data_IF_401388636334
#
_entry.id   IF_401388636334
#
_cell.length_a   1.000
_cell.length_b   1.000
_cell.length_c   1.000
_cell.angle_alpha   90.00
_cell.angle_beta   90.00
_cell.angle_gamma   90.00
#
_symmetry.space_group_name_H-M   'P 1'
#
loop_
_entity.id
_entity.type
_entity.pdbx_description
1 polymer ?
#
# COMPACT_ATOMS: atom_id res chain seq x y z
N UNK A 1 -13.90 2.48 -0.75
CA UNK A 1 -12.52 3.87 -0.47
C UNK A 1 -12.07 3.53 -2.35
N UNK A 2 -11.85 4.67 -3.00
CA UNK A 2 -11.18 4.99 -4.01
C UNK A 2 -10.00 5.00 -4.03
N UNK A 3 -9.42 4.75 -5.32
CA UNK A 3 -8.14 4.61 -5.54
C UNK A 3 -6.97 5.57 -5.85
N UNK A 4 -6.07 5.66 -5.12
CA UNK A 4 -5.24 7.03 -5.25
C UNK A 4 -3.92 6.92 -5.59
N UNK A 5 -3.12 7.81 -6.25
CA UNK A 5 -2.07 7.56 -6.36
C UNK A 5 -1.07 8.22 -5.76
N UNK A 6 -0.14 8.40 -5.14
CA UNK A 6 0.99 9.45 -4.49
C UNK A 6 2.22 9.38 -4.95
N UNK A 7 2.60 10.52 -5.86
CA UNK A 7 3.82 10.80 -6.16
C UNK A 7 4.65 12.40 -5.73
N UNK A 8 5.16 12.27 -4.38
CA UNK A 8 5.27 13.19 -3.54
C UNK A 8 6.85 12.70 -3.08
N UNK A 9 7.38 14.09 -2.89
CA UNK A 9 9.17 14.29 -2.39
C UNK A 9 9.90 12.86 -3.72
N UNK A 10 11.32 12.53 -2.43
CA UNK A 10 12.03 12.15 -3.17
C UNK A 10 11.49 10.35 -3.12
N UNK A 11 11.70 10.43 -4.62
CA UNK A 11 11.30 8.56 -5.31
C UNK A 11 12.27 7.78 -3.86
N UNK A 12 11.69 6.48 -3.68
CA UNK A 12 12.20 5.17 -3.07
C UNK A 12 13.36 4.47 -3.53
N UNK A 13 14.45 3.61 -3.45
CA UNK A 13 14.96 3.44 -4.21
C UNK A 13 14.91 1.62 -4.21
N UNK A 14 14.97 0.95 -5.46
CA UNK A 14 14.44 0.06 -5.51
C UNK A 14 13.18 -0.87 -6.42
N UNK A 15 12.45 -2.04 -5.78
CA UNK A 15 11.51 -2.54 -7.10
C UNK A 15 10.12 -2.26 -6.30
N UNK A 16 10.00 -1.53 -4.85
CA UNK A 16 9.55 -1.25 -3.93
C UNK A 16 8.49 0.04 -4.15
N UNK A 17 7.38 -0.05 -3.46
CA UNK A 17 6.50 1.34 -3.38
C UNK A 17 6.54 1.42 -1.88
N UNK A 18 6.69 2.32 -1.13
CA UNK A 18 7.04 2.26 0.42
C UNK A 18 6.27 3.65 0.73
N UNK A 19 5.76 4.70 -0.31
CA UNK A 19 4.55 5.63 0.35
C UNK A 19 5.10 6.70 -0.77
N UNK A 20 5.90 7.21 -1.55
CA UNK A 20 6.60 8.29 -2.19
C UNK A 20 5.85 7.68 -3.92
N UNK A 21 6.04 6.75 -4.51
CA UNK A 21 5.75 6.16 -5.60
C UNK A 21 4.15 5.02 -5.39
N UNK A 22 3.29 5.78 -4.89
CA UNK A 22 2.65 4.76 -4.65
C UNK A 22 1.18 4.28 -4.97
N UNK A 23 0.26 3.17 -5.25
CA UNK A 23 -0.95 3.44 -5.37
C UNK A 23 -1.59 3.35 -3.97
N UNK A 24 -2.45 3.72 -3.43
CA UNK A 24 -3.05 3.52 -2.17
C UNK A 24 -4.35 2.76 -2.31
N UNK A 25 -5.00 2.32 -1.23
CA UNK A 25 -6.53 2.32 -1.36
C UNK A 25 -6.87 1.38 0.19
N UNK A 26 -7.82 1.77 -0.14
CA UNK A 26 -8.88 0.62 1.54
C UNK A 26 -8.63 -0.53 1.62
N UNK A 27 -7.76 -0.90 2.50
CA UNK A 27 -7.39 -2.43 2.24
C UNK A 27 -8.99 -3.32 2.46
N UNK A 28 -9.95 -3.39 3.36
CA UNK A 28 -10.88 -3.31 3.65
C UNK A 28 -12.09 -3.78 2.07
N UNK A 29 -12.94 -4.92 2.47
CA UNK A 29 -13.91 -5.28 1.88
C UNK A 29 -13.21 -5.98 0.41
N UNK A 30 -14.00 -6.71 -0.11
CA UNK A 30 -13.86 -8.07 -1.19
C UNK A 30 -13.37 -7.29 -2.86
N UNK A 31 -13.78 -6.28 -2.99
CA UNK A 31 -14.17 -5.98 -4.37
C UNK A 31 -12.64 -4.61 -4.74
N UNK A 32 -11.79 -4.17 -3.44
CA UNK A 32 -11.06 -3.90 -3.87
C UNK A 32 -9.86 -3.62 -4.71
N UNK A 33 -9.16 -5.64 -4.26
CA UNK A 33 -8.52 -6.22 -5.08
C UNK A 33 -8.51 -6.30 -6.27
N UNK A 34 -10.12 -6.53 -7.19
CA UNK A 34 -10.27 -6.93 -8.51
C UNK A 34 -10.21 -5.29 -8.88
N UNK A 35 -10.48 -3.85 -7.89
CA UNK A 35 -10.19 -3.04 -8.79
C UNK A 35 -8.87 -2.50 -9.17
N UNK A 36 -8.08 -2.54 -7.93
CA UNK A 36 -6.69 -2.55 -8.25
C UNK A 36 -5.83 -2.82 -9.06
N UNK A 37 -6.31 -4.70 -9.00
CA UNK A 37 -5.70 -5.39 -10.10
C UNK A 37 -6.28 -5.32 -11.57
N UNK A 38 -7.26 -4.41 -11.73
CA UNK A 38 -8.16 -3.74 -13.08
C UNK A 38 -7.04 -2.42 -13.76
N UNK A 39 -6.28 -1.85 -12.71
CA UNK A 39 -5.43 -1.00 -12.94
C UNK A 39 -3.80 -1.58 -13.65
N UNK A 40 -3.36 -2.39 -12.46
CA UNK A 40 -2.10 -3.18 -12.38
C UNK A 40 -2.02 -4.52 -13.84
N UNK A 41 -2.58 -5.04 -14.39
CA UNK A 41 -3.17 -5.70 -15.10
C UNK A 41 -1.84 -7.17 -14.66
N UNK A 42 -2.54 -7.17 -13.58
CA UNK A 42 -1.77 -8.34 -12.77
C UNK A 42 -2.16 -9.74 -12.36
N UNK A 43 -2.20 -11.13 -12.40
CA UNK A 43 -2.58 -11.95 -11.90
C UNK A 43 -3.67 -11.68 -10.56
N UNK A 44 -4.90 -12.31 -10.63
CA UNK A 44 -5.81 -11.82 -9.74
C UNK A 44 -5.53 -12.26 -7.69
N UNK A 45 -4.79 -13.35 -7.97
CA UNK A 45 -4.42 -14.21 -6.58
C UNK A 45 -3.45 -13.42 -6.16
N UNK A 46 -2.56 -12.81 -6.60
CA UNK A 46 -1.51 -12.16 -5.72
C UNK A 46 -2.20 -10.48 -5.07
N UNK A 47 -1.97 -10.77 -3.86
CA UNK A 47 -2.59 -9.78 -2.73
C UNK A 47 -1.75 -8.49 -3.07
N UNK A 48 -2.27 -7.51 -2.23
CA UNK A 48 -0.83 -6.46 -2.41
C UNK A 48 -0.32 -6.29 -0.83
N UNK A 49 0.77 -5.28 -1.10
CA UNK A 49 1.18 -5.36 0.88
C UNK A 49 0.24 -4.47 1.54
N UNK A 50 0.14 -4.78 2.40
CA UNK A 50 -0.38 -3.16 3.58
C UNK A 50 1.02 -2.15 4.20
N UNK A 51 1.20 -1.01 4.38
CA UNK A 51 1.29 0.05 4.87
C UNK A 51 0.40 0.29 6.12
N UNK A 52 1.43 -0.44 7.51
CA UNK A 52 0.61 0.32 8.21
C UNK A 52 1.79 1.16 9.60
N UNK A 53 0.69 1.81 10.28
CA UNK A 53 1.19 1.97 11.34
C UNK A 53 2.03 1.62 12.43
N UNK A 54 3.63 1.76 12.50
CA UNK A 54 4.23 0.99 13.53
C UNK A 54 3.53 0.67 14.79
N UNK A 55 3.38 1.31 15.75
CA UNK A 55 2.41 0.93 16.60
C UNK A 55 1.13 0.21 16.71
N UNK A 56 0.65 -0.13 15.64
CA UNK A 56 -0.77 -1.07 15.37
C UNK A 56 -0.06 -2.11 14.79
N UNK A 57 0.97 -2.35 14.39
CA UNK A 57 1.67 -3.75 13.35
C UNK A 57 1.81 -5.15 13.95
N UNK A 58 1.91 -4.94 15.49
CA UNK A 58 1.80 -6.00 16.21
C UNK A 58 0.64 -6.30 16.61
N UNK A 59 -0.72 -5.41 16.70
CA UNK A 59 -2.00 -5.98 17.02
C UNK A 59 -2.48 -6.34 15.68
N UNK A 60 -2.13 -6.48 14.52
CA UNK A 60 -3.00 -7.11 13.08
C UNK A 60 -1.79 -8.18 12.67
N UNK A 61 -0.86 -8.18 12.89
CA UNK A 61 -0.22 -9.30 12.59
C UNK A 61 0.94 -10.13 13.66
N UNK A 62 1.63 -11.12 13.37
CA UNK A 62 2.55 -12.01 14.24
C UNK A 62 3.42 -11.75 13.35
N UNK A 63 3.99 -10.42 13.91
CA UNK A 63 5.65 -9.75 13.33
C UNK A 63 6.77 -10.75 13.95
N UNK A 64 7.42 -11.11 12.69
CA UNK A 64 8.70 -11.54 13.31
C UNK A 64 9.54 -10.83 13.67
N UNK A 65 9.74 -9.23 13.34
CA UNK A 65 10.43 -8.36 13.69
C UNK A 65 9.76 -7.14 14.15
N UNK A 66 10.41 -6.41 14.85
CA UNK A 66 10.08 -5.04 15.56
C UNK A 66 9.38 -4.45 14.76
N UNK A 67 10.15 -3.98 13.60
CA UNK A 67 9.82 -2.96 12.40
C UNK A 67 10.60 -3.75 11.10
N UNK A 68 9.45 -3.37 9.80
CA UNK A 68 9.62 -3.67 8.33
C UNK A 68 9.30 -3.09 7.87
N UNK A 69 10.21 -1.87 7.51
CA UNK A 69 9.49 -0.64 6.66
C UNK A 69 10.33 -0.82 5.29
N UNK A 70 10.58 -2.02 4.65
CA UNK A 70 11.35 -2.23 2.96
C UNK A 70 10.46 -3.57 3.15
N UNK A 71 9.18 -3.99 3.91
CA UNK A 71 8.26 -4.77 3.51
C UNK A 71 9.53 -6.62 3.02
N UNK A 72 10.52 -6.39 3.62
CA UNK A 72 11.62 -7.78 3.45
C UNK A 72 10.69 -9.15 4.20
N UNK A 73 9.58 -8.83 5.58
CA UNK A 73 9.23 -9.60 6.13
C UNK A 73 8.17 -9.90 5.82
N UNK A 74 7.28 -11.15 5.38
CA UNK A 74 6.59 -11.84 5.49
C UNK A 74 5.90 -12.18 7.26
N UNK A 75 4.69 -12.01 7.32
CA UNK A 75 3.86 -11.95 8.95
C UNK A 75 2.39 -12.43 8.50
N UNK A 76 1.85 -13.43 9.82
CA UNK A 76 0.70 -13.79 9.52
C UNK A 76 -0.43 -12.63 10.11
N UNK A 77 -1.45 -12.95 9.07
CA UNK A 77 -2.48 -11.44 9.33
C UNK A 77 -3.31 -12.23 11.02
N UNK A 78 -3.75 -11.81 11.45
CA UNK A 78 -4.46 -12.38 12.60
C UNK A 78 -6.08 -11.66 12.59
N UNK A 79 -5.89 -10.72 11.20
CA UNK A 79 -7.52 -10.70 10.98
C UNK A 79 -7.82 -10.35 9.36
N UNK A 80 -7.53 -11.67 8.51
CA UNK A 80 -7.76 -11.76 7.24
C UNK A 80 -9.05 -11.51 6.49
N UNK A 81 -10.17 -12.13 7.41
CA UNK A 81 -11.23 -11.65 6.73
C UNK A 81 -11.71 -10.33 6.87
N UNK A 82 -10.94 -9.36 7.68
CA UNK A 82 -11.37 -7.63 7.97
C UNK A 82 -10.27 -7.34 6.71
N UNK A 83 -9.30 -7.73 6.52
CA UNK A 83 -8.48 -7.40 5.41
C UNK A 83 -8.00 -8.00 4.18
N UNK A 84 -9.25 -8.18 3.37
CA UNK A 84 -8.58 -9.54 2.28
C UNK A 84 -8.13 -9.42 1.35
N UNK A 85 -7.87 -7.85 0.91
CA UNK A 85 -6.74 -7.41 -0.07
C UNK A 85 -5.53 -7.22 0.06
N UNK A 86 -5.13 -7.67 1.15
CA UNK A 86 -3.46 -7.31 1.58
C UNK A 86 -2.80 -8.66 2.40
N UNK A 87 -4.46 -9.71 1.97
CA UNK A 87 -3.63 -11.34 2.92
C UNK A 87 -3.95 -12.16 1.76
N UNK A 88 -2.50 -13.55 1.22
CA UNK A 88 -2.41 -14.38 0.36
C UNK A 88 -3.83 -15.39 0.95
N UNK A 89 -3.97 -16.18 0.59
CA UNK A 89 -4.63 -17.45 0.37
C UNK A 89 -4.71 -18.14 1.78
N UNK A 90 -2.97 -18.03 2.48
CA UNK A 90 -2.46 -18.97 3.45
C UNK A 90 -3.05 -17.86 4.58
N UNK A 91 -3.43 -16.39 4.34
CA UNK A 91 -3.85 -15.73 5.82
C UNK A 91 -2.59 -14.95 5.71
N UNK A 92 -1.09 -14.90 4.90
CA UNK A 92 0.14 -14.10 5.49
C UNK A 92 -0.17 -12.87 4.41
N UNK A 93 1.03 -12.00 5.08
CA UNK A 93 1.04 -10.89 4.50
C UNK A 93 2.28 -10.30 4.47
N UNK A 94 2.74 -9.21 3.43
CA UNK A 94 4.44 -9.02 3.12
C UNK A 94 4.22 -7.39 3.83
N UNK A 95 4.74 -6.78 5.30
CA UNK A 95 4.07 -6.51 5.53
C UNK A 95 5.21 -4.83 5.59
N UNK A 96 4.87 -3.76 5.47
CA UNK A 96 5.83 -2.56 5.80
C UNK A 96 5.29 -1.93 7.17
N UNK A 97 5.91 -2.06 7.81
CA UNK A 97 5.42 -0.72 9.11
C UNK A 97 5.95 0.95 9.05
N UNK A 98 5.40 1.57 8.96
CA UNK A 98 5.61 3.37 8.91
C UNK A 98 5.69 3.76 10.05
N UNK A 99 6.71 4.15 10.57
CA UNK A 99 6.63 5.50 11.60
C UNK A 99 6.88 6.81 11.42
N UNK A 100 6.69 7.60 12.27
CA UNK A 100 6.79 9.17 11.82
C UNK A 100 8.29 9.63 11.50
N UNK A 101 9.40 8.75 12.76
CA UNK A 101 11.17 8.86 11.77
C UNK A 101 11.19 8.97 10.68
N UNK A 102 10.17 7.31 10.13
CA UNK A 102 10.79 6.96 8.75
C UNK A 102 10.47 7.95 7.36
N UNK A 103 9.34 8.32 7.35
CA UNK A 103 8.37 9.02 6.94
C UNK A 103 7.30 9.65 7.16
N UNK A 104 7.81 11.05 7.90
CA UNK A 104 6.97 11.72 8.05
C UNK A 104 4.98 12.34 7.63
N UNK A 105 5.64 12.40 6.36
CA UNK A 105 4.27 12.59 5.65
C UNK A 105 3.40 11.46 5.30
N UNK A 106 4.04 10.20 4.99
CA UNK A 106 3.43 9.14 4.99
C UNK A 106 2.59 8.88 5.80
N UNK A 107 3.22 8.72 7.05
CA UNK A 107 2.67 8.27 8.93
C UNK A 107 1.68 9.28 8.70
N UNK A 108 1.43 10.28 8.66
CA UNK A 108 0.86 11.50 8.89
C UNK A 108 -0.81 10.89 7.69
N UNK A 109 -0.35 10.92 6.89
CA UNK A 109 -1.61 10.47 5.63
C UNK A 109 -2.23 8.92 6.46
N UNK A 110 -1.46 7.99 7.10
CA UNK A 110 -1.67 6.85 7.12
C UNK A 110 -2.73 7.22 8.40
N UNK A 111 -2.17 7.90 9.41
CA UNK A 111 -3.04 7.86 10.88
C UNK A 111 -4.41 9.31 10.64
N UNK A 112 -4.25 9.82 9.45
CA UNK A 112 -5.36 10.23 9.67
C UNK A 112 -6.44 9.74 8.68
N UNK A 113 -6.57 8.61 7.63
CA UNK A 113 -7.14 7.56 7.30
C UNK A 113 -7.73 6.17 8.53
N UNK A 114 -6.67 6.39 9.31
CA UNK A 114 -7.17 5.43 10.58
C UNK A 114 -8.17 6.45 11.79
N UNK A 115 -7.76 7.58 12.03
CA UNK A 115 -8.58 8.70 12.43
C UNK A 115 -10.10 8.34 12.07
N UNK A 116 -10.17 8.42 11.15
CA UNK A 116 -11.24 8.43 9.92
C UNK A 116 -12.55 7.37 9.68
N UNK A 117 -11.46 6.38 10.25
CA UNK A 117 -12.28 5.16 9.30
C UNK A 117 -11.88 3.48 10.53
N UNK A 118 -10.64 4.05 11.39
CA UNK A 118 -10.56 2.57 12.61
C UNK A 118 -9.83 1.86 11.95
N UNK A 119 -8.98 1.47 10.49
CA UNK A 119 -8.04 1.45 9.94
C UNK A 119 -6.84 1.65 9.87
N UNK A 120 -5.95 1.29 10.89
CA UNK A 120 -4.15 1.97 10.84
C UNK A 120 -3.64 1.24 9.29
N UNK A 121 -3.64 0.92 8.65
CA UNK A 121 -2.91 0.37 7.57
C UNK A 121 -3.72 1.22 6.20
N UNK A 122 -2.96 1.13 4.81
CA UNK A 122 -3.27 1.02 4.04
C UNK A 122 -2.77 -0.06 2.63
N UNK A 123 -3.26 -0.58 1.65
CA UNK A 123 -3.23 -1.06 0.77
C UNK A 123 -2.12 -0.44 -0.16
N UNK A 124 -0.71 -0.88 -0.26
CA UNK A 124 0.42 -0.56 -0.89
C UNK A 124 0.87 -1.24 -2.03
N UNK A 125 0.98 -0.60 -3.42
CA UNK A 125 1.34 -1.33 -4.59
C UNK A 125 2.25 0.32 -5.46
N UNK A 126 2.76 -0.24 -6.64
CA UNK A 126 3.53 0.30 -6.29
C UNK A 126 2.81 1.25 -7.50
N UNK A 127 3.16 2.53 -7.69
CA UNK A 127 2.67 3.64 -8.89
C UNK A 127 3.12 3.66 -10.59
N UNK A 128 2.67 2.47 -11.28
CA UNK A 128 2.79 1.35 -12.36
C UNK A 128 1.84 0.76 -12.64
N UNK A 129 1.75 0.20 -13.93
CA UNK A 129 1.28 -0.83 -14.26
C UNK A 129 2.05 -2.08 -15.21
N UNK A 130 2.02 -3.25 -15.06
CA UNK A 130 2.54 -4.48 -15.68
C UNK A 130 3.62 -3.53 -16.93
N UNK A 131 4.76 -4.09 -16.85
CA UNK A 131 5.87 -3.37 -18.10
C UNK A 131 6.21 -2.55 -18.10
N UNK A 132 5.84 -1.20 -17.11
CA UNK A 132 6.41 -0.02 -17.64
C UNK A 132 6.93 0.21 -15.94
N UNK A 133 8.13 1.33 -16.35
CA UNK A 133 8.71 1.49 -14.70
C UNK A 133 7.76 2.29 -13.85
N UNK A 134 7.82 2.32 -12.46
CA UNK A 134 7.39 3.65 -11.43
C UNK A 134 7.79 4.50 -12.03
N UNK A 135 6.47 5.71 -11.84
CA UNK A 135 6.37 7.07 -12.31
C UNK A 135 7.32 8.21 -11.17
N UNK A 136 8.07 8.59 -12.24
CA UNK A 136 9.28 9.68 -11.14
C UNK A 136 9.13 10.71 -11.56
N UNK A 137 8.23 10.96 -12.55
CA UNK A 137 8.20 12.94 -12.85
C UNK A 137 6.81 13.01 -12.62
N UNK A 138 6.80 14.74 -12.66
CA UNK A 138 5.47 15.48 -12.50
C UNK A 138 4.65 15.02 -13.58
N UNK A 139 5.39 15.12 -14.75
CA UNK A 139 4.74 14.48 -16.13
C UNK A 139 4.10 13.30 -16.11
N UNK A 140 5.04 12.52 -15.92
CA UNK A 140 4.26 10.79 -15.24
C UNK A 140 3.19 10.86 -14.81
N UNK A 141 3.05 11.29 -13.41
CA UNK A 141 2.16 11.17 -12.76
C UNK A 141 0.73 11.91 -13.49
N UNK A 142 0.59 12.81 -14.04
CA UNK A 142 -0.54 13.62 -14.88
C UNK A 142 -0.48 12.58 -15.66
N UNK A 143 0.19 11.98 -16.80
CA UNK A 143 -0.22 11.18 -17.71
C UNK A 143 -0.79 9.82 -17.45
N UNK A 144 -0.47 9.09 -15.88
CA UNK A 144 -1.18 8.35 -15.50
C UNK A 144 -2.62 8.49 -14.99
N UNK A 145 -2.71 9.41 -14.44
CA UNK A 145 -3.74 10.17 -13.52
C UNK A 145 -4.86 10.47 -15.10
N UNK A 146 -4.65 10.65 -15.92
CA UNK A 146 -5.03 10.57 -17.09
C UNK A 146 -5.99 9.61 -18.13
N UNK A 147 -4.50 9.05 -17.69
CA UNK A 147 -5.13 7.48 -19.16
C UNK A 147 -6.07 6.56 -17.99
N UNK A 148 -5.45 6.55 -16.79
CA UNK A 148 -5.99 5.22 -15.96
C UNK A 148 -7.23 6.09 -14.84
N UNK A 149 -7.31 7.24 -15.10
CA UNK A 149 -8.83 7.91 -14.31
C UNK A 149 -8.69 7.47 -13.03
N UNK A 150 -6.99 7.55 -12.29
CA UNK A 150 -6.85 7.44 -10.70
C UNK A 150 -5.96 9.30 -10.35
N UNK A 151 -6.86 9.92 -9.55
CA UNK A 151 -6.16 11.11 -8.98
C UNK A 151 -4.97 10.84 -8.39
N UNK A 152 -3.84 11.14 -9.28
CA UNK A 152 -2.28 11.63 -8.01
C UNK A 152 -2.17 12.45 -7.63
N UNK A 153 -1.63 12.50 -6.49
CA UNK A 153 -1.08 13.59 -5.85
C UNK A 153 0.36 13.65 -5.45
#
# INVERSE_FOLDING_TARGET
GNIVGVANGRAEFGPRALGNRSLLADPRGKKIKDKVNKIKHRQEFRPFAPSVLEEHAHEIFDMPVRKSQFMQFVADCKYPDKYPAICHVDGTSRVQTVSKDDNPGYYKLIKEFYEKTGCPMVLNTSLNVKGKPIVNSYLGGVGFSKKYKVKVF
#
